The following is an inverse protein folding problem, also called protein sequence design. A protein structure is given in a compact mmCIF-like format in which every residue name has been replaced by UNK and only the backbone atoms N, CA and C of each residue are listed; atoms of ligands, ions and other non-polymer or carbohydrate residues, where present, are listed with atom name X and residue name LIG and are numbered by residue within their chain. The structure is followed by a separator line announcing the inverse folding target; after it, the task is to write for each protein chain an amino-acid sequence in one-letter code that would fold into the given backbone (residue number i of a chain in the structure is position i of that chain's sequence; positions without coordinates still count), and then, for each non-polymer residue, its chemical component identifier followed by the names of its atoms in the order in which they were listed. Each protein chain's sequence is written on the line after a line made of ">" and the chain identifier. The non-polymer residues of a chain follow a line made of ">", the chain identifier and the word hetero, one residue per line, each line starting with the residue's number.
data_IF_973903815583
#
_entry.id   IF_973903815583
#
_cell.length_a   1.000
_cell.length_b   1.000
_cell.length_c   1.000
_cell.angle_alpha   90.00
_cell.angle_beta   90.00
_cell.angle_gamma   90.00
#
_symmetry.space_group_name_H-M   'P 1'
#
loop_
_entity.id
_entity.type
_entity.pdbx_description
1 polymer ?
#
# COMPACT_ATOMS: atom_id res chain seq x y z
N UNK A 1 2.11 1.50 -15.63
CA UNK A 1 2.79 0.41 -14.80
C UNK A 1 1.48 -0.21 -14.13
N UNK A 2 1.06 -1.30 -13.93
CA UNK A 2 -0.03 -1.80 -12.89
C UNK A 2 0.22 -1.97 -11.41
N UNK A 3 -0.63 -1.65 -10.92
CA UNK A 3 -0.78 -1.35 -9.02
C UNK A 3 -1.98 -1.86 -8.65
N UNK A 4 -1.79 -2.64 -7.34
CA UNK A 4 -2.84 -3.41 -6.62
C UNK A 4 -3.58 -2.41 -5.18
N UNK A 5 -4.45 -2.63 -5.42
CA UNK A 5 -5.19 -2.33 -4.12
C UNK A 5 -6.03 -3.22 -3.44
N UNK A 6 -6.22 -3.09 -1.99
CA UNK A 6 -7.45 -3.48 -1.31
C UNK A 6 -8.60 -2.57 -0.99
N UNK A 7 -9.77 -3.07 -0.92
CA UNK A 7 -10.50 -2.08 -0.65
C UNK A 7 -12.28 -2.80 0.04
N UNK A 8 -13.15 -2.10 1.03
CA UNK A 8 -14.14 -2.94 1.16
C UNK A 8 -14.77 -2.99 -0.36
N UNK A 9 -15.48 -4.32 -1.02
CA UNK A 9 -15.71 -4.09 -2.08
C UNK A 9 -17.76 -2.88 -1.82
N UNK A 10 -17.89 -2.75 -1.19
CA UNK A 10 -19.22 -1.46 -1.55
C UNK A 10 -18.81 -0.19 -2.11
N UNK A 11 -17.01 -0.11 -2.03
CA UNK A 11 -16.64 0.86 -2.73
C UNK A 11 -16.05 1.23 -3.84
N UNK A 12 -15.71 1.96 -4.49
CA UNK A 12 -14.70 2.35 -5.55
C UNK A 12 -13.53 2.07 -5.07
N UNK A 13 -12.39 1.83 -6.17
CA UNK A 13 -11.03 0.72 -6.42
C UNK A 13 -10.32 2.15 -5.51
N UNK A 14 -10.94 3.49 -5.76
CA UNK A 14 -10.24 4.78 -5.66
C UNK A 14 -11.11 5.49 -4.22
N UNK A 15 -10.60 6.03 -3.81
CA UNK A 15 -11.31 7.43 -3.01
C UNK A 15 -11.80 8.79 -4.02
N UNK A 16 -12.38 9.27 -3.76
CA UNK A 16 -12.99 10.21 -4.90
C UNK A 16 -12.87 11.89 -4.32
N UNK A 17 -12.96 11.99 -2.83
CA UNK A 17 -12.74 13.03 -2.30
C UNK A 17 -11.69 12.96 -1.24
N UNK A 18 -11.64 14.33 0.00
CA UNK A 18 -11.09 13.91 0.79
C UNK A 18 -11.51 13.79 2.65
N UNK A 19 -12.62 12.79 2.30
CA UNK A 19 -13.41 12.20 3.39
C UNK A 19 -12.33 10.92 3.48
N UNK A 20 -11.28 10.46 2.84
CA UNK A 20 -10.98 9.30 3.41
C UNK A 20 -9.84 10.07 4.82
N UNK A 21 -10.01 8.90 5.67
CA UNK A 21 -9.38 8.94 6.96
C UNK A 21 -7.66 9.58 7.18
N UNK A 22 -6.70 9.84 7.80
CA UNK A 22 -5.52 10.56 7.71
C UNK A 22 -4.52 9.17 8.20
N UNK A 23 -3.68 9.21 7.09
CA UNK A 23 -3.06 8.51 7.03
C UNK A 23 -1.23 8.51 7.42
N UNK A 24 0.11 7.55 6.54
CA UNK A 24 1.45 7.86 6.33
C UNK A 24 1.30 8.97 5.76
N UNK A 25 0.95 9.35 4.98
CA UNK A 25 1.52 10.75 3.56
C UNK A 25 0.50 11.96 3.01
N UNK A 26 -0.74 11.24 4.44
CA UNK A 26 -1.65 12.74 3.97
C UNK A 26 -2.52 13.10 5.49
N UNK A 27 -2.79 14.32 5.93
CA UNK A 27 -3.30 14.63 7.45
C UNK A 27 -5.03 14.23 6.70
N UNK A 28 -5.67 14.55 7.57
CA UNK A 28 -7.65 14.75 7.39
C UNK A 28 -7.24 16.20 6.52
N UNK A 29 -8.61 15.66 5.62
CA UNK A 29 -8.60 16.67 4.77
C UNK A 29 -7.60 16.80 3.54
N UNK A 30 -6.58 16.16 3.58
CA UNK A 30 -5.41 16.86 1.95
C UNK A 30 -5.75 15.74 1.38
N UNK A 31 -7.00 14.95 1.33
CA UNK A 31 -7.10 13.86 -0.01
C UNK A 31 -7.54 14.45 -1.11
N UNK A 32 -8.46 13.83 -2.11
CA UNK A 32 -7.97 12.37 -1.71
C UNK A 32 -6.68 11.82 -2.22
N UNK A 33 -5.89 10.75 -1.44
CA UNK A 33 -4.55 10.59 -1.75
C UNK A 33 -4.88 8.87 -1.89
N UNK A 34 -4.52 8.11 -2.85
CA UNK A 34 -4.26 6.78 -3.70
C UNK A 34 -3.82 5.88 -3.12
N UNK A 35 -3.40 4.99 -1.88
CA UNK A 35 -2.42 4.08 -1.72
C UNK A 35 -2.12 2.68 -2.78
N UNK A 36 -1.41 2.40 -3.34
CA UNK A 36 -1.34 1.63 -4.11
C UNK A 36 -0.45 0.49 -4.10
N UNK A 37 -0.32 -0.68 -4.44
CA UNK A 37 1.27 -1.19 -4.37
C UNK A 37 1.70 -2.21 -5.80
N UNK A 38 3.10 -2.18 -6.03
CA UNK A 38 3.32 -3.08 -6.81
C UNK A 38 3.33 -4.14 -7.05
N UNK A 39 2.21 -5.49 -6.15
CA UNK A 39 2.43 -6.53 -5.96
C UNK A 39 1.00 -6.57 -5.12
N UNK A 40 0.22 -7.74 -5.68
CA UNK A 40 -0.60 -8.21 -4.38
C UNK A 40 -0.52 -8.26 -3.05
N UNK A 41 0.88 -9.24 -3.17
CA UNK A 41 1.11 -8.90 -1.70
C UNK A 41 1.56 -7.89 -0.90
N UNK A 42 2.15 -6.80 -1.63
CA UNK A 42 2.15 -5.37 -1.29
C UNK A 42 0.69 -4.61 -0.68
N UNK A 43 0.24 -4.98 -1.03
CA UNK A 43 -1.68 -4.43 -0.62
C UNK A 43 -2.00 -5.19 0.22
N UNK A 44 -1.74 -6.85 0.49
CA UNK A 44 -2.14 -7.62 1.51
C UNK A 44 -1.81 -6.94 2.68
N UNK A 45 -0.05 -6.94 2.68
CA UNK A 45 0.64 -6.36 3.89
C UNK A 45 0.21 -4.77 4.27
N UNK A 46 -0.11 -4.00 3.18
CA UNK A 46 -0.82 -2.61 3.83
C UNK A 46 -2.35 -2.72 4.85
N UNK A 47 -3.06 -3.68 4.04
CA UNK A 47 -4.38 -3.78 4.91
C UNK A 47 -3.61 -4.38 6.47
N UNK A 48 -3.19 -5.46 6.42
CA UNK A 48 -2.83 -6.19 7.58
C UNK A 48 -2.41 -5.39 8.66
N UNK A 49 -0.96 -4.66 8.25
CA UNK A 49 -0.37 -3.74 8.80
C UNK A 49 -1.63 -3.11 9.64
N UNK A 50 -2.27 -1.88 8.72
CA UNK A 50 -3.17 -1.03 9.40
C UNK A 50 -4.24 -1.38 9.78
N UNK A 51 -4.91 -2.80 10.10
CA UNK A 51 -6.23 -3.38 10.55
C UNK A 51 -5.05 -4.26 11.76
N UNK A 52 -3.62 -3.79 11.96
CA UNK A 52 -3.14 -4.63 13.09
C UNK A 52 -3.06 -6.22 13.39
N UNK A 53 -3.50 -6.96 12.09
CA UNK A 53 -3.89 -8.19 11.93
C UNK A 53 -2.59 -9.02 12.35
N UNK A 54 -2.37 -9.70 13.09
CA UNK A 54 -1.14 -10.37 13.03
C UNK A 54 -1.30 -11.96 13.57
N UNK A 55 -2.38 -12.24 14.33
CA UNK A 55 -2.80 -13.78 14.42
C UNK A 55 -3.59 -14.79 12.96
N UNK A 56 -3.67 -15.51 12.63
CA UNK A 56 -4.11 -16.46 11.84
C UNK A 56 -5.89 -16.11 11.90
N UNK A 57 -6.16 -16.26 13.33
CA UNK A 57 -7.86 -16.08 13.59
C UNK A 57 -8.34 -14.80 13.77
N UNK A 58 -7.47 -13.71 13.03
CA UNK A 58 -8.00 -12.46 13.00
C UNK A 58 -8.20 -12.68 11.39
N UNK A 59 -8.07 -13.42 10.88
CA UNK A 59 -8.00 -13.45 9.22
C UNK A 59 -9.52 -14.30 8.80
N UNK A 60 -10.36 -14.88 9.82
CA UNK A 60 -11.80 -15.09 10.23
C UNK A 60 -12.48 -13.72 9.62
N UNK A 61 -13.21 -13.90 8.87
CA UNK A 61 -14.61 -13.45 8.35
C UNK A 61 -14.04 -11.97 7.40
N UNK A 62 -12.22 -11.85 7.13
CA UNK A 62 -11.57 -10.89 6.28
C UNK A 62 -12.56 -11.05 4.93
N UNK A 63 -12.88 -10.39 4.06
CA UNK A 63 -13.48 -10.14 2.67
C UNK A 63 -13.19 -8.94 2.20
N UNK A 64 -11.97 -8.58 1.37
CA UNK A 64 -12.17 -7.57 0.55
C UNK A 64 -11.88 -7.75 -0.86
N UNK A 65 -11.57 -6.77 -1.68
CA UNK A 65 -12.01 -6.90 -3.16
C UNK A 65 -10.28 -6.22 -3.25
N UNK A 66 -9.81 -7.24 -4.53
CA UNK A 66 -8.20 -6.11 -4.78
C UNK A 66 -8.33 -5.94 -6.49
N UNK A 67 -8.03 -5.06 -6.52
CA UNK A 67 -8.07 -4.48 -8.38
C UNK A 67 -6.45 -4.41 -8.40
N UNK A 68 -6.45 -4.70 -9.84
CA UNK A 68 -5.71 -4.32 -10.64
C UNK A 68 -5.73 -2.94 -11.26
N UNK A 69 -4.73 -2.35 -10.96
CA UNK A 69 -5.19 -0.50 -11.50
C UNK A 69 -3.75 -0.04 -12.56
N UNK A 70 -4.33 -0.17 -13.68
CA UNK A 70 -3.38 1.23 -14.48
C UNK A 70 -3.04 2.93 -14.22
N UNK A 71 -1.57 2.51 -13.72
CA UNK A 71 -1.18 3.70 -13.34
C UNK A 71 -0.75 4.22 -14.40
N UNK A 72 -0.96 5.61 -14.68
CA UNK A 72 -0.34 6.39 -15.93
C UNK A 72 0.47 7.18 -15.19
N UNK A 73 0.98 7.33 -14.02
CA UNK A 73 1.84 8.47 -13.39
C UNK A 73 3.23 7.96 -13.79
N UNK A 74 3.91 8.33 -14.44
CA UNK A 74 5.61 8.77 -14.82
C UNK A 74 6.32 9.29 -13.39
N UNK A 75 5.98 9.97 -12.95
CA UNK A 75 6.71 10.78 -12.51
C UNK A 75 6.75 10.75 -10.99
N UNK A 76 7.12 9.81 -10.22
CA UNK A 76 7.43 9.78 -8.61
C UNK A 76 8.29 10.51 -7.97
N UNK A 77 8.25 10.95 -6.79
CA UNK A 77 8.88 12.20 -5.94
C UNK A 77 9.54 10.61 -4.74
N UNK A 78 10.71 11.01 -4.53
CA UNK A 78 11.14 10.31 -3.41
C UNK A 78 11.30 11.24 -2.42
N UNK A 79 10.66 10.46 -0.96
CA UNK A 79 10.98 11.31 -0.11
C UNK A 79 12.04 11.07 0.72
N UNK A 80 12.49 12.70 1.23
CA UNK A 80 14.02 12.57 1.85
C UNK A 80 13.97 12.58 3.29
N UNK A 81 13.72 11.25 3.46
CA UNK A 81 13.61 10.86 4.80
C UNK A 81 14.28 9.72 5.38
N UNK A 82 14.99 9.48 6.80
CA UNK A 82 15.65 8.47 7.54
C UNK A 82 14.64 7.16 6.90
N UNK A 83 15.67 5.93 6.82
CA UNK A 83 14.38 4.42 6.96
C UNK A 83 13.84 4.27 7.92
N UNK A 84 14.09 4.57 9.49
CA UNK A 84 13.24 5.06 10.51
C UNK A 84 12.04 5.56 10.27
N UNK A 85 12.10 6.70 9.61
CA UNK A 85 10.67 7.84 9.55
C UNK A 85 9.63 6.75 8.66
N UNK A 86 10.31 5.96 7.60
CA UNK A 86 9.85 5.85 6.35
C UNK A 86 8.67 4.37 6.67
N UNK A 87 10.09 3.66 7.54
CA UNK A 87 9.20 2.22 7.97
C UNK A 87 8.78 2.03 9.31
N UNK A 88 8.91 3.34 10.11
CA UNK A 88 8.57 3.39 11.66
C UNK A 88 6.42 3.55 11.63
N UNK A 89 6.23 3.62 12.65
CA UNK A 89 5.09 3.08 13.40
C UNK A 89 4.32 4.59 12.95
N UNK A 90 2.78 4.98 13.60
CA UNK A 90 2.07 6.05 13.74
C UNK A 90 2.58 7.43 14.26
N UNK A 91 3.92 7.06 14.82
CA UNK A 91 4.40 7.94 15.94
C UNK A 91 5.24 8.68 14.63
N UNK A 92 5.57 8.16 14.02
CA UNK A 92 6.44 8.89 12.58
C UNK A 92 5.71 9.60 11.69
N UNK A 93 4.23 9.62 11.22
CA UNK A 93 3.23 10.08 10.48
C UNK A 93 3.12 11.71 10.22
N UNK A 94 3.32 12.27 11.24
CA UNK A 94 3.39 13.70 11.10
C UNK A 94 4.74 14.24 10.38
N UNK A 95 5.93 13.94 10.29
CA UNK A 95 7.39 13.65 10.16
C UNK A 95 7.29 13.10 8.33
N UNK A 96 6.44 12.33 7.87
CA UNK A 96 5.83 11.74 6.65
C UNK A 96 5.03 12.39 6.09
N UNK A 97 4.13 12.99 6.17
CA UNK A 97 3.05 14.03 6.40
C UNK A 97 3.50 15.59 6.16
N UNK A 98 4.35 15.60 6.82
CA UNK A 98 5.01 17.23 6.36
C UNK A 98 6.09 17.03 5.41
N UNK A 99 6.53 16.27 4.97
CA UNK A 99 7.66 15.63 3.64
C UNK A 99 6.45 15.48 2.71
N UNK A 100 5.19 14.68 2.69
CA UNK A 100 3.89 15.03 1.12
C UNK A 100 3.65 16.35 1.20
N UNK A 101 3.42 16.91 2.27
CA UNK A 101 3.34 18.61 2.08
C UNK A 101 4.41 19.27 0.98
N UNK A 102 5.50 19.01 1.67
CA UNK A 102 6.74 19.20 1.04
C UNK A 102 7.17 19.30 -0.40
N UNK A 103 6.61 18.45 -0.78
CA UNK A 103 6.49 17.29 -2.20
C UNK A 103 5.56 17.88 -3.15
N UNK A 104 4.56 17.89 -2.66
CA UNK A 104 3.32 18.31 -3.56
C UNK A 104 3.12 19.66 -3.72
N UNK A 105 3.58 20.80 -2.51
CA UNK A 105 3.56 22.26 -2.97
C UNK A 105 5.30 22.45 -3.94
N UNK A 106 6.23 21.47 -3.96
CA UNK A 106 7.19 21.43 -4.87
C UNK A 106 6.65 21.02 -6.55
N UNK A 107 5.33 20.63 -6.67
CA UNK A 107 4.72 20.19 -7.54
C UNK A 107 4.56 18.65 -7.77
N UNK A 108 5.10 17.88 -7.21
CA UNK A 108 4.95 16.52 -7.40
C UNK A 108 3.31 16.05 -7.13
N UNK A 109 3.17 15.02 -7.52
CA UNK A 109 1.59 14.33 -8.19
C UNK A 109 1.63 12.98 -7.73
N UNK A 110 2.87 11.94 -7.38
CA UNK A 110 2.89 11.17 -6.87
C UNK A 110 4.39 10.94 -5.94
N UNK A 111 3.88 9.92 -4.92
CA UNK A 111 5.44 9.44 -4.39
C UNK A 111 5.46 7.66 -4.58
N UNK A 112 6.63 7.78 -4.86
CA UNK A 112 7.32 6.27 -4.71
C UNK A 112 7.66 5.74 -3.75
N UNK A 113 7.43 4.97 -2.87
CA UNK A 113 8.38 3.82 -1.40
C UNK A 113 8.04 2.87 -1.44
N UNK A 114 9.08 2.62 -0.45
CA UNK A 114 9.23 1.33 0.04
C UNK A 114 8.51 1.12 0.81
N UNK A 115 7.85 -0.47 -0.02
CA UNK A 115 6.56 -1.05 1.38
C UNK A 115 6.88 -0.53 2.90
N UNK A 116 6.48 -0.17 3.35
CA UNK A 116 6.35 0.08 5.45
C UNK A 116 6.17 -0.89 5.88
N UNK A 117 4.94 -1.55 4.86
CA UNK A 117 4.39 -2.68 5.77
C UNK A 117 5.00 -4.32 5.52
N UNK A 118 6.12 -4.42 4.79
CA UNK A 118 6.52 -5.65 4.30
C UNK A 118 8.06 -5.60 5.24
N UNK A 119 8.34 -6.74 5.45
CA UNK A 119 10.09 -6.93 5.83
C UNK A 119 11.31 -6.94 4.48
N UNK A 120 12.41 -6.49 4.46
CA UNK A 120 12.93 -6.59 3.36
C UNK A 120 13.12 -7.94 2.68
N UNK A 121 13.16 -8.02 1.55
CA UNK A 121 13.12 -8.86 0.39
C UNK A 121 11.41 -9.78 0.51
N UNK A 122 10.75 -9.17 1.00
CA UNK A 122 9.16 -10.27 1.49
C UNK A 122 8.43 -9.84 0.10
N UNK A 123 8.40 -8.80 -0.33
CA UNK A 123 7.50 -8.85 -1.64
C UNK A 123 7.66 -9.78 -3.22
N UNK A 124 8.60 -11.15 -2.63
CA UNK A 124 8.99 -11.89 -3.57
C UNK A 124 7.82 -12.29 -4.48
N UNK A 125 7.61 -12.76 -5.49
CA UNK A 125 6.92 -13.54 -6.18
C UNK A 125 7.02 -14.93 -6.28
N UNK A 126 6.60 -15.49 -6.92
CA UNK A 126 6.69 -17.31 -7.46
C UNK A 126 7.45 -17.30 -8.60
N UNK A 127 7.82 -18.24 -8.98
CA UNK A 127 8.75 -18.86 -10.85
C UNK A 127 8.11 -20.28 -10.34
N UNK A 128 8.14 -20.37 -12.16
CA UNK A 128 7.34 -22.03 -12.62
C UNK A 128 9.06 -22.65 -12.77
N UNK A 129 9.53 -23.64 -11.78
CA UNK A 129 10.47 -24.35 -12.09
C UNK A 129 11.17 -26.01 -11.40
N UNK A 130 10.82 -26.83 -12.11
CA UNK A 130 10.25 -28.15 -11.94
C UNK A 130 9.34 -28.10 -10.65
N UNK A 131 8.21 -26.99 -10.71
CA UNK A 131 7.38 -26.78 -9.95
C UNK A 131 7.44 -25.02 -9.21
N UNK A 132 6.41 -24.87 -8.51
CA UNK A 132 6.45 -23.74 -7.58
C UNK A 132 7.63 -23.46 -6.83
N UNK A 133 8.61 -22.21 -6.92
CA UNK A 133 9.52 -22.45 -6.47
C UNK A 133 9.37 -20.31 -6.17
N UNK A 134 10.57 -19.91 -4.90
CA UNK A 134 10.50 -18.86 -4.78
C UNK A 134 11.10 -17.84 -5.72
N UNK A 135 10.66 -16.75 -6.33
CA UNK A 135 11.07 -15.65 -7.12
C UNK A 135 12.29 -15.21 -6.22
N UNK A 136 12.87 -14.34 -7.03
CA UNK A 136 13.58 -13.28 -6.32
C UNK A 136 13.35 -12.62 -5.45
N UNK A 137 14.34 -12.16 -4.20
CA UNK A 137 13.98 -11.32 -3.20
C UNK A 137 13.31 -9.72 -3.53
N UNK A 138 12.28 -9.42 -3.17
CA UNK A 138 12.21 -7.77 -3.64
C UNK A 138 11.30 -7.32 -1.95
N UNK A 139 11.30 -5.86 -2.13
CA UNK A 139 11.60 -4.92 -1.21
C UNK A 139 9.59 -4.96 -0.98
N UNK A 140 9.54 -4.18 -2.18
CA UNK A 140 8.07 -3.79 -2.49
C UNK A 140 8.07 -2.43 -2.73
N UNK A 141 6.89 -2.28 -3.14
CA UNK A 141 6.94 -0.10 -3.56
C UNK A 141 5.33 -0.16 -3.43
N UNK A 142 5.01 1.13 -2.88
CA UNK A 142 3.99 1.86 -2.40
C UNK A 142 3.86 2.76 -2.95
N UNK A 143 3.05 3.34 -4.14
CA UNK A 143 2.58 4.35 -4.85
C UNK A 143 1.67 5.34 -4.28
N UNK A 144 1.72 6.34 -3.93
CA UNK A 144 1.10 7.30 -3.31
C UNK A 144 0.82 8.43 -4.37
N UNK A 145 -0.24 8.38 -4.97
CA UNK A 145 -0.76 9.03 -5.84
C UNK A 145 -2.00 10.46 -5.16
N UNK A 146 -1.43 11.38 -5.91
CA UNK A 146 -2.24 13.27 -4.72
C UNK A 146 -3.12 13.38 -5.66
N UNK A 147 -4.62 13.53 -5.17
CA UNK A 147 -5.50 13.57 -5.89
C UNK A 147 -6.37 13.02 -6.19
N UNK A 148 -7.43 13.13 -7.10
CA UNK A 148 -8.54 12.15 -7.94
C UNK A 148 -7.77 11.24 -8.78
N UNK A 149 -8.51 10.55 -9.77
CA UNK A 149 -7.95 9.88 -10.43
C UNK A 149 -9.30 9.16 -11.61
N UNK A 150 -10.28 9.82 -12.33
CA UNK A 150 -11.32 9.80 -12.58
C UNK A 150 -11.40 9.14 -13.46
N UNK A 151 -10.22 9.19 -14.65
CA UNK A 151 -9.47 8.45 -15.63
C UNK A 151 -9.01 7.27 -15.51
N UNK A 152 -8.83 6.47 -14.18
CA UNK A 152 -7.88 5.50 -13.73
C UNK A 152 -8.46 4.51 -14.05
N UNK A 153 -8.31 3.49 -14.86
CA UNK A 153 -8.90 2.11 -15.20
C UNK A 153 -8.78 1.21 -14.55
N UNK A 154 -9.27 0.75 -13.09
CA UNK A 154 -8.95 -0.52 -12.78
C UNK A 154 -9.75 -1.93 -12.87
N UNK A 155 -9.44 -3.03 -13.02
CA UNK A 155 -10.01 -4.51 -13.42
C UNK A 155 -10.12 -5.21 -11.95
N UNK A 156 -11.40 -5.58 -11.35
CA UNK A 156 -11.43 -6.65 -10.05
C UNK A 156 -11.16 -7.53 -10.23
N UNK A 157 -9.69 -7.85 -9.27
CA UNK A 157 -8.74 -9.54 -9.50
C UNK A 157 -9.26 -10.44 -8.56
N UNK A 158 -10.45 -10.21 -7.58
CA UNK A 158 -11.31 -10.81 -6.34
C UNK A 158 -12.26 -9.59 -6.10
N UNK A 159 -13.18 -10.27 -5.38
CA UNK A 159 -14.16 -9.40 -4.73
C UNK A 159 -14.75 -9.91 -3.06
N UNK A 160 -14.01 -10.82 -3.02
CA UNK A 160 -14.49 -11.30 -0.94
C UNK A 160 -13.07 -12.32 -0.69
N UNK A 161 -11.77 -11.49 -1.45
CA UNK A 161 -10.63 -12.36 -0.93
C UNK A 161 -10.22 -11.83 0.57
N UNK A 162 -9.52 -13.08 0.68
CA UNK A 162 -8.57 -12.86 2.01
C UNK A 162 -7.00 -12.92 1.78
N UNK A 163 -6.22 -12.17 2.86
CA UNK A 163 -4.91 -12.71 2.71
C UNK A 163 -4.53 -13.99 3.14
N UNK A 164 -3.89 -14.27 2.10
CA UNK A 164 -3.01 -15.88 2.33
C UNK A 164 -2.23 -15.42 4.04
N UNK A 165 -2.68 -16.70 4.62
CA UNK A 165 -2.44 -16.62 6.23
C UNK A 165 -0.46 -16.48 6.31
N UNK A 166 0.18 -17.17 5.58
CA UNK A 166 1.42 -16.69 4.97
C UNK A 166 2.27 -15.69 4.88
N UNK A 167 0.93 -14.31 4.60
CA UNK A 167 1.49 -13.13 4.58
C UNK A 167 1.96 -12.43 5.87
N UNK A 168 1.31 -13.29 7.17
CA UNK A 168 1.33 -12.76 8.74
C UNK A 168 3.02 -12.50 8.80
N UNK A 169 3.65 -13.34 8.74
CA UNK A 169 4.98 -13.56 9.14
C UNK A 169 6.16 -12.50 8.13
N UNK A 170 5.10 -11.75 7.64
CA UNK A 170 6.03 -11.35 6.06
C UNK A 170 6.13 -9.98 6.54
N UNK A 171 4.96 -9.43 7.62
CA UNK A 171 4.39 -8.16 7.58
C UNK A 171 5.07 -7.70 9.22
N UNK A 172 5.75 -6.07 8.95
CA UNK A 172 5.79 -5.31 9.96
C UNK A 172 4.87 -4.69 10.86
N UNK A 173 4.62 -4.87 12.19
CA UNK A 173 3.89 -4.61 12.81
C UNK A 173 3.56 -2.96 12.71
N UNK A 174 2.57 -2.37 12.78
CA UNK A 174 2.09 -0.94 13.17
C UNK A 174 2.62 -0.06 14.39
N UNK A 175 2.76 -0.98 15.50
CA UNK A 175 3.06 -0.62 16.78
C UNK A 175 4.16 -1.55 17.18
N UNK A 176 4.94 -0.97 17.91
CA UNK A 176 6.10 -2.23 18.48
C UNK A 176 5.01 -3.03 19.34
N UNK A 177 5.30 -4.55 19.52
CA UNK A 177 4.46 -5.23 20.82
C UNK A 177 5.56 -4.81 21.81
#
# INVERSE_FOLDING_TARGET
>A
MIAFRHNDSRFPFLWEDSTQPPARWHRDGDGPVQYVSDTPSGAWAEFLRHEEIIEEIDLEGVRRAIWAIKVDDTNFASPDLPEQDLLGGSDTYSVCQDEAVRLRTAGAEALRVRSAALLRGAARGWRVDHGLQRGTDADGEVFVLFGPRPHAIGWQVVDGGCPPSGMLALVRPLRAP
#
